data_IF_202102268312
#
_entry.id   IF_202102268312
#
_cell.length_a   1.000
_cell.length_b   1.000
_cell.length_c   1.000
_cell.angle_alpha   90.00
_cell.angle_beta   90.00
_cell.angle_gamma   90.00
#
_symmetry.space_group_name_H-M   'P 1'
#
loop_
_entity.id
_entity.type
_entity.pdbx_description
1 polymer ?
#
# COMPACT_ATOMS: atom_id res chain seq x y z
N UNK A 1 6.71 27.23 77.32
CA UNK A 1 6.68 27.59 76.22
C UNK A 1 6.22 27.07 74.92
N UNK A 2 5.23 27.53 74.30
CA UNK A 2 4.93 26.36 72.98
C UNK A 2 4.40 28.10 72.41
N UNK A 3 5.54 28.54 71.02
CA UNK A 3 5.17 29.57 69.93
C UNK A 3 4.37 28.63 68.51
N UNK A 4 2.81 29.15 69.02
CA UNK A 4 2.12 28.91 67.98
C UNK A 4 2.61 29.80 66.35
N UNK A 5 3.07 29.29 65.78
CA UNK A 5 3.16 29.62 64.23
C UNK A 5 2.10 30.17 64.14
N UNK A 6 1.15 31.28 64.07
CA UNK A 6 0.28 32.07 62.99
C UNK A 6 0.63 32.53 61.46
N UNK A 7 0.71 31.56 60.68
CA UNK A 7 1.38 32.42 59.29
C UNK A 7 -0.47 32.17 58.91
N UNK A 8 -0.66 33.71 58.75
CA UNK A 8 -1.71 34.17 58.44
C UNK A 8 -1.23 35.37 57.63
N UNK A 9 -0.85 35.33 55.86
CA UNK A 9 -0.77 35.98 55.23
C UNK A 9 -0.84 35.77 53.66
N UNK A 10 -1.69 36.38 53.09
CA UNK A 10 -1.72 36.08 51.60
C UNK A 10 -0.70 35.97 50.73
N UNK A 11 0.67 36.28 51.36
CA UNK A 11 1.73 35.54 50.58
C UNK A 11 2.05 34.00 50.57
N UNK A 12 1.37 33.05 50.85
CA UNK A 12 1.01 31.77 50.69
C UNK A 12 0.93 31.03 49.52
N UNK A 13 -0.35 32.07 48.85
CA UNK A 13 -0.78 31.48 47.90
C UNK A 13 -0.09 31.32 46.22
N UNK A 14 0.99 32.48 46.24
CA UNK A 14 1.25 32.59 45.32
C UNK A 14 2.72 31.65 44.66
N UNK A 15 2.94 30.78 45.48
CA UNK A 15 3.78 29.82 45.15
C UNK A 15 3.22 28.72 44.38
N UNK A 16 2.05 28.41 44.91
CA UNK A 16 1.37 27.09 44.08
C UNK A 16 0.23 27.46 43.25
N UNK A 17 -0.11 28.77 43.07
CA UNK A 17 -1.26 28.96 42.25
C UNK A 17 -0.12 29.68 40.43
N UNK A 18 1.17 30.29 40.45
CA UNK A 18 1.74 30.51 39.62
C UNK A 18 2.22 29.28 38.62
N UNK A 19 2.42 28.46 38.83
CA UNK A 19 2.75 27.10 37.77
C UNK A 19 1.84 26.69 37.66
N UNK A 20 0.66 26.73 38.01
CA UNK A 20 -0.73 26.27 37.77
C UNK A 20 -1.15 26.72 36.25
N UNK A 21 -1.29 28.09 36.54
CA UNK A 21 -2.05 29.33 35.68
C UNK A 21 -1.07 29.40 34.38
N UNK A 22 0.37 29.15 34.45
CA UNK A 22 1.06 28.94 33.38
C UNK A 22 0.71 27.74 32.81
N UNK A 23 0.55 27.04 33.23
CA UNK A 23 0.32 25.50 32.52
C UNK A 23 -1.31 25.49 31.72
N UNK A 24 -2.42 26.53 32.38
CA UNK A 24 -3.16 26.60 31.81
C UNK A 24 -3.45 27.38 30.36
N UNK A 25 -2.38 28.64 30.70
CA UNK A 25 -1.91 29.44 29.47
C UNK A 25 -1.51 28.35 28.27
N UNK A 26 -0.81 27.59 28.60
CA UNK A 26 0.25 27.03 27.59
C UNK A 26 -0.59 26.36 26.74
N UNK A 27 -1.38 25.43 27.51
CA UNK A 27 -2.67 24.51 27.30
C UNK A 27 -3.71 25.30 26.49
N UNK A 28 -3.85 26.46 26.84
CA UNK A 28 -5.21 27.46 25.66
C UNK A 28 -4.44 27.94 24.76
N UNK A 29 -2.91 28.23 24.53
CA UNK A 29 -2.26 28.68 23.15
C UNK A 29 -2.38 27.16 22.67
N UNK A 30 -1.95 26.01 22.69
CA UNK A 30 -2.13 24.93 22.04
C UNK A 30 -3.25 24.40 21.53
N UNK A 31 -4.23 24.53 22.09
CA UNK A 31 -5.78 25.02 21.59
C UNK A 31 -6.31 25.66 20.67
N UNK A 32 -5.63 26.89 20.66
CA UNK A 32 -6.16 28.19 19.91
C UNK A 32 -5.46 27.98 18.27
N UNK A 33 -4.22 27.29 18.27
CA UNK A 33 -3.43 27.48 17.08
C UNK A 33 -3.16 26.34 16.63
N UNK A 34 -4.23 25.92 15.66
CA UNK A 34 -3.88 24.85 15.34
C UNK A 34 -3.17 25.03 13.96
N UNK A 35 -2.15 24.98 13.26
CA UNK A 35 -1.54 24.79 11.85
C UNK A 35 -1.16 26.43 11.64
N UNK A 36 -0.02 26.97 11.50
CA UNK A 36 0.39 27.34 10.51
C UNK A 36 1.84 26.85 9.71
N UNK A 37 1.44 26.24 8.92
CA UNK A 37 2.48 26.13 7.69
C UNK A 37 3.65 26.98 7.90
N UNK A 38 4.63 25.97 7.70
CA UNK A 38 6.09 26.32 7.82
C UNK A 38 6.54 27.20 5.67
N UNK A 39 6.60 28.27 5.73
CA UNK A 39 6.41 28.85 4.31
C UNK A 39 7.67 28.13 3.83
N UNK A 40 7.72 28.03 2.36
CA UNK A 40 8.83 27.96 1.60
C UNK A 40 9.84 28.57 1.28
N UNK A 41 10.90 28.17 1.92
CA UNK A 41 12.54 29.21 1.48
C UNK A 41 13.03 28.13 0.98
N UNK A 42 14.13 28.58 0.06
CA UNK A 42 14.42 29.52 -1.06
C UNK A 42 15.53 29.38 -1.21
N UNK A 43 15.77 29.74 -2.74
CA UNK A 43 16.80 29.29 -3.90
C UNK A 43 18.15 29.04 -3.14
N UNK A 44 18.94 28.59 -3.66
CA UNK A 44 20.51 28.37 -3.97
C UNK A 44 20.42 27.68 -5.47
N UNK A 45 20.36 28.16 -6.67
CA UNK A 45 21.21 28.29 -8.31
C UNK A 45 22.83 28.12 -7.67
N UNK A 46 22.97 26.92 -7.99
CA UNK A 46 24.73 26.36 -8.19
C UNK A 46 24.55 25.66 -9.57
N UNK A 47 25.21 26.09 -10.41
CA UNK A 47 24.98 25.62 -11.67
C UNK A 47 25.54 24.16 -11.97
N UNK A 48 25.08 23.13 -12.39
CA UNK A 48 24.73 21.74 -13.06
C UNK A 48 26.13 21.73 -13.48
N UNK A 49 27.43 21.37 -13.34
CA UNK A 49 28.16 20.42 -14.13
C UNK A 49 27.60 19.68 -15.03
N UNK A 50 27.90 19.85 -16.00
CA UNK A 50 27.78 19.08 -17.52
C UNK A 50 28.65 17.64 -17.44
N UNK A 51 27.49 16.87 -16.82
CA UNK A 51 28.27 15.36 -17.10
C UNK A 51 28.59 14.87 -18.38
N UNK A 52 29.86 14.32 -18.83
CA UNK A 52 29.77 14.41 -20.36
C UNK A 52 29.48 13.13 -20.87
N UNK A 53 28.89 12.79 -21.95
CA UNK A 53 27.77 12.41 -22.24
C UNK A 53 28.43 10.69 -23.14
N UNK A 54 29.61 9.75 -22.75
CA UNK A 54 30.47 8.91 -23.26
C UNK A 54 30.36 7.97 -22.43
N UNK A 55 29.60 7.48 -21.16
CA UNK A 55 28.88 6.53 -20.34
C UNK A 55 28.15 5.12 -20.75
N UNK A 56 27.41 5.55 -21.92
CA UNK A 56 26.34 4.59 -22.64
C UNK A 56 27.29 3.75 -23.90
N UNK A 57 28.34 2.79 -23.47
CA UNK A 57 28.75 1.66 -24.20
C UNK A 57 28.37 0.18 -24.07
N UNK A 58 27.17 -0.10 -24.11
CA UNK A 58 27.06 -1.67 -24.70
C UNK A 58 26.87 -2.25 -25.39
N UNK A 59 27.90 -2.78 -26.46
CA UNK A 59 27.56 -3.54 -27.57
C UNK A 59 26.83 -4.23 -27.72
N UNK A 60 25.96 -3.59 -28.82
CA UNK A 60 25.24 -4.80 -29.85
C UNK A 60 25.30 -6.37 -30.11
N UNK A 61 24.42 -7.37 -29.92
CA UNK A 61 24.85 -8.72 -30.06
C UNK A 61 23.62 -8.86 -30.85
N UNK A 62 23.38 -8.63 -32.12
CA UNK A 62 23.38 -9.20 -33.38
C UNK A 62 22.40 -10.51 -33.48
N UNK A 63 20.86 -10.37 -33.64
CA UNK A 63 20.40 -10.91 -35.06
C UNK A 63 21.33 -12.41 -35.19
N UNK A 64 20.37 -13.43 -35.23
CA UNK A 64 20.66 -14.66 -35.40
C UNK A 64 19.21 -15.32 -36.36
N UNK A 65 18.70 -14.70 -37.65
CA UNK A 65 18.38 -14.91 -38.54
C UNK A 65 18.58 -16.80 -38.38
N UNK A 66 17.52 -17.32 -38.42
CA UNK A 66 17.44 -18.95 -39.16
C UNK A 66 15.53 -18.58 -39.70
N UNK A 67 15.64 -18.72 -40.94
CA UNK A 67 14.95 -18.74 -41.85
C UNK A 67 14.24 -19.94 -42.25
N UNK A 68 13.52 -20.88 -42.72
CA UNK A 68 12.76 -21.55 -43.89
C UNK A 68 12.85 -22.96 -43.26
N UNK A 69 11.82 -23.79 -43.19
CA UNK A 69 11.05 -24.34 -43.47
C UNK A 69 9.97 -25.20 -43.64
N UNK A 70 8.48 -24.62 -44.20
CA UNK A 70 7.62 -25.04 -43.80
C UNK A 70 7.29 -25.57 -45.21
N UNK A 71 6.61 -26.47 -46.69
CA UNK A 71 5.81 -26.79 -45.58
C UNK A 71 4.78 -28.41 -45.46
N UNK A 72 4.45 -28.93 -44.69
CA UNK A 72 3.78 -30.26 -44.63
C UNK A 72 2.04 -30.54 -43.96
N UNK A 73 1.48 -30.37 -45.02
CA UNK A 73 -0.05 -30.45 -44.40
C UNK A 73 -0.21 -31.88 -43.60
N UNK A 74 -1.03 -31.26 -42.14
CA UNK A 74 -1.42 -32.04 -41.40
C UNK A 74 -3.35 -30.99 -41.35
N UNK A 75 -4.45 -32.44 -42.16
CA UNK A 75 -5.66 -32.20 -43.00
C UNK A 75 -6.33 -31.75 -41.28
N UNK A 76 -6.35 -30.17 -41.05
CA UNK A 76 -7.97 -30.34 -40.46
C UNK A 76 -8.86 -30.69 -40.92
N UNK A 77 -9.19 -31.60 -39.95
CA UNK A 77 -11.19 -32.28 -39.99
C UNK A 77 -11.73 -31.13 -40.10
N UNK A 78 -12.50 -30.73 -40.80
CA UNK A 78 -13.93 -29.36 -40.85
C UNK A 78 -14.61 -29.81 -39.44
N UNK A 79 -14.79 -29.09 -38.80
CA UNK A 79 -16.32 -29.27 -37.56
C UNK A 79 -17.29 -29.08 -38.10
N UNK A 80 -17.84 -30.13 -37.32
CA UNK A 80 -19.40 -31.08 -38.19
C UNK A 80 -20.21 -29.48 -38.11
N UNK A 81 -20.59 -29.96 -39.15
CA UNK A 81 -21.96 -28.87 -39.65
C UNK A 81 -22.80 -28.45 -38.43
N UNK A 82 -23.64 -27.23 -38.17
CA UNK A 82 -24.01 -27.08 -37.62
C UNK A 82 -25.97 -27.89 -37.49
N UNK A 83 -27.02 -28.43 -36.92
CA UNK A 83 -27.92 -28.79 -37.08
C UNK A 83 -28.62 -27.62 -37.91
N UNK A 84 -29.57 -28.02 -38.68
CA UNK A 84 -30.82 -27.81 -38.66
C UNK A 84 -32.22 -27.48 -38.05
N UNK A 85 -32.49 -25.51 -37.79
CA UNK A 85 -33.71 -25.88 -36.55
C UNK A 85 -34.75 -26.51 -36.97
N UNK A 86 -35.29 -27.96 -36.45
CA UNK A 86 -36.74 -28.85 -36.51
C UNK A 86 -37.46 -28.64 -35.07
N UNK A 87 -37.51 -27.93 -35.04
CA UNK A 87 -38.77 -27.85 -34.20
C UNK A 87 -38.43 -28.48 -32.46
N UNK A 88 -37.66 -27.71 -32.11
CA UNK A 88 -37.74 -27.66 -30.31
C UNK A 88 -39.39 -27.12 -29.87
N UNK A 89 -40.30 -27.78 -29.62
CA UNK A 89 -41.35 -27.13 -29.26
C UNK A 89 -41.16 -26.59 -27.61
N UNK A 90 -41.11 -25.31 -27.51
CA UNK A 90 -40.87 -23.95 -26.54
C UNK A 90 -42.04 -24.30 -26.08
N UNK A 91 -42.13 -24.74 -24.46
CA UNK A 91 -43.49 -24.54 -23.79
C UNK A 91 -43.59 -23.12 -23.73
N UNK A 92 -44.88 -22.79 -24.19
CA UNK A 92 -44.78 -21.36 -23.74
C UNK A 92 -45.01 -21.03 -22.47
N UNK A 93 -44.61 -20.51 -21.28
CA UNK A 93 -45.04 -20.28 -20.83
C UNK A 93 -45.64 -19.23 -19.66
N UNK A 94 -46.91 -19.47 -19.99
CA UNK A 94 -47.91 -18.66 -19.64
C UNK A 94 -47.37 -17.95 -18.27
N UNK A 95 -47.48 -16.34 -18.31
CA UNK A 95 -47.19 -14.93 -17.95
C UNK A 95 -47.39 -14.89 -16.42
N UNK A 96 -48.08 -15.68 -16.16
CA UNK A 96 -49.03 -16.08 -14.66
C UNK A 96 -48.02 -16.10 -13.63
N UNK A 97 -46.69 -16.98 -13.57
CA UNK A 97 -46.14 -17.74 -12.74
C UNK A 97 -44.76 -17.03 -12.87
N UNK A 98 -44.05 -15.72 -13.52
CA UNK A 98 -43.24 -14.70 -13.26
C UNK A 98 -43.15 -13.91 -11.92
N UNK A 99 -44.55 -13.76 -11.42
CA UNK A 99 -44.23 -13.34 -10.08
C UNK A 99 -44.07 -13.65 -9.14
N UNK A 100 -44.23 -15.17 -9.17
CA UNK A 100 -43.49 -15.70 -7.85
C UNK A 100 -42.00 -16.04 -7.94
N UNK A 101 -41.62 -16.10 -9.52
CA UNK A 101 -39.56 -16.65 -9.59
C UNK A 101 -38.92 -15.09 -9.46
N UNK A 102 -39.43 -14.30 -9.56
CA UNK A 102 -38.52 -13.36 -9.09
C UNK A 102 -38.61 -12.85 -7.86
N UNK A 103 -39.53 -13.14 -6.90
CA UNK A 103 -39.55 -12.90 -5.79
C UNK A 103 -38.40 -14.15 -4.70
N UNK A 104 -38.31 -15.62 -5.53
CA UNK A 104 -37.52 -16.72 -5.26
C UNK A 104 -36.12 -16.44 -5.97
N UNK A 105 -36.00 -15.20 -6.63
CA UNK A 105 -34.20 -14.88 -7.21
C UNK A 105 -34.05 -13.75 -6.35
N UNK A 106 -35.24 -12.78 -5.88
CA UNK A 106 -34.58 -11.81 -4.98
C UNK A 106 -34.38 -12.07 -3.29
N UNK A 107 -35.19 -13.21 -2.85
CA UNK A 107 -35.04 -14.21 -1.68
C UNK A 107 -33.45 -14.90 -1.53
N UNK A 108 -33.06 -15.47 -2.88
CA UNK A 108 -31.99 -16.16 -3.26
C UNK A 108 -30.66 -15.41 -3.01
N UNK A 109 -30.45 -13.62 -3.10
CA UNK A 109 -29.74 -13.18 -3.04
C UNK A 109 -29.44 -12.54 -1.72
N UNK A 110 -30.34 -12.85 -0.48
CA UNK A 110 -30.77 -12.59 0.64
C UNK A 110 -30.06 -13.83 2.13
N UNK A 111 -29.79 -14.87 1.45
CA UNK A 111 -29.37 -15.68 2.28
C UNK A 111 -27.56 -16.08 1.49
N UNK A 112 -27.00 -15.49 1.60
CA UNK A 112 -25.51 -15.80 2.34
C UNK A 112 -25.80 -16.78 3.55
N UNK A 113 -25.84 -17.69 3.73
CA UNK A 113 -25.43 -18.68 4.78
C UNK A 113 -24.16 -18.39 5.26
N UNK A 114 -24.30 -18.30 6.80
CA UNK A 114 -22.75 -18.28 7.08
C UNK A 114 -21.83 -18.96 6.84
N UNK A 115 -21.30 -19.29 5.69
CA UNK A 115 -20.07 -19.80 5.88
C UNK A 115 -19.18 -19.45 6.52
N UNK A 116 -18.60 -20.22 7.20
CA UNK A 116 -17.30 -20.37 7.67
C UNK A 116 -16.70 -19.47 7.20
N UNK A 117 -17.01 -18.23 7.96
CA UNK A 117 -16.11 -16.80 7.00
C UNK A 117 -14.76 -16.93 8.68
N UNK A 118 -13.83 -17.53 7.95
CA UNK A 118 -12.69 -17.30 8.55
C UNK A 118 -12.36 -15.61 9.05
N UNK A 119 -12.44 -15.42 9.98
CA UNK A 119 -12.15 -14.06 10.16
C UNK A 119 -10.57 -13.64 9.32
N UNK A 120 -11.26 -13.10 7.93
CA UNK A 120 -9.70 -12.72 6.96
C UNK A 120 -9.45 -10.84 7.52
N UNK A 121 -7.80 -11.65 7.92
CA UNK A 121 -7.16 -10.28 8.63
C UNK A 121 -7.19 -9.10 7.85
N UNK A 122 -7.83 -8.02 8.47
CA UNK A 122 -8.68 -7.12 7.71
C UNK A 122 -6.72 -6.11 6.84
N UNK A 123 -5.63 -6.73 7.36
CA UNK A 123 -4.69 -6.02 6.95
C UNK A 123 -4.23 -6.56 5.92
N UNK A 124 -4.27 -8.36 5.74
CA UNK A 124 -4.06 -8.56 4.69
C UNK A 124 -4.99 -8.41 3.47
N UNK A 125 -6.41 -8.60 4.07
CA UNK A 125 -7.25 -8.11 2.67
C UNK A 125 -7.05 -6.46 1.89
N UNK A 126 -6.59 -5.97 2.65
CA UNK A 126 -5.64 -4.51 2.11
C UNK A 126 -5.00 -4.73 0.99
N UNK A 127 -4.16 -5.31 1.34
CA UNK A 127 -2.91 -5.21 0.31
C UNK A 127 -3.42 -6.73 -0.60
N UNK A 128 -4.17 -7.85 -0.34
CA UNK A 128 -4.49 -7.97 -1.78
C UNK A 128 -5.26 -7.44 -2.69
N UNK A 129 -6.20 -6.69 -2.16
CA UNK A 129 -6.86 -5.85 -2.65
C UNK A 129 -5.98 -4.40 -3.36
N UNK A 130 -5.15 -4.22 -3.09
CA UNK A 130 -3.95 -3.07 -3.76
C UNK A 130 -3.55 -3.87 -4.78
N UNK A 131 -3.20 -5.25 -4.70
CA UNK A 131 -2.54 -6.01 -5.82
C UNK A 131 -3.58 -5.74 -6.52
N UNK A 132 -5.19 -6.47 -6.73
CA UNK A 132 -6.01 -5.86 -7.63
C UNK A 132 -5.75 -4.85 -8.61
N UNK A 133 -6.03 -3.92 -7.42
CA UNK A 133 -5.50 -2.64 -8.10
C UNK A 133 -4.07 -2.34 -9.23
N UNK A 134 -3.29 -2.25 -8.41
CA UNK A 134 -1.94 -2.66 -9.29
C UNK A 134 -2.23 -3.53 -10.73
N UNK A 135 -2.84 -4.82 -10.33
CA UNK A 135 -3.08 -5.03 -12.18
C UNK A 135 -4.06 -4.71 -13.13
N UNK A 136 -5.28 -4.04 -12.42
CA UNK A 136 -6.11 -3.08 -13.12
C UNK A 136 -5.38 -1.85 -13.54
N UNK A 137 -4.53 -1.18 -13.14
CA UNK A 137 -3.94 -0.17 -13.21
C UNK A 137 -4.58 1.16 -12.58
N UNK A 138 -5.09 1.23 -11.24
CA UNK A 138 -5.08 2.16 -10.29
C UNK A 138 -4.35 2.13 -9.35
N UNK A 139 -3.10 2.50 -9.89
CA UNK A 139 -1.76 2.77 -8.62
C UNK A 139 -2.11 3.77 -7.64
N UNK A 140 -2.96 4.59 -8.01
CA UNK A 140 -3.63 5.69 -6.37
C UNK A 140 -4.07 5.06 -5.85
N UNK A 141 -5.65 4.23 -6.08
CA UNK A 141 -6.14 3.25 -5.24
C UNK A 141 -5.37 2.44 -4.38
N UNK A 142 -4.19 1.57 -5.33
CA UNK A 142 -3.64 0.92 -4.57
C UNK A 142 -2.64 1.31 -3.40
N UNK A 143 -1.93 2.57 -3.88
CA UNK A 143 -1.19 2.89 -2.45
C UNK A 143 -1.55 3.42 -1.51
N UNK A 144 -2.90 3.73 -1.62
CA UNK A 144 -3.97 4.75 -0.26
C UNK A 144 -4.22 2.86 0.52
N UNK A 145 -4.35 1.95 -0.03
CA UNK A 145 -4.91 1.22 0.57
C UNK A 145 -3.44 0.25 1.50
N UNK A 146 -2.14 0.27 0.23
CA UNK A 146 -1.10 -0.14 1.56
C UNK A 146 -0.85 1.15 2.33
N UNK A 147 -0.77 2.17 2.21
CA UNK A 147 -0.66 3.03 3.25
C UNK A 147 -1.72 2.70 4.77
N UNK A 148 -2.97 2.25 4.40
CA UNK A 148 -3.82 1.97 5.21
C UNK A 148 -3.44 0.82 6.31
N UNK A 149 -2.83 -0.40 5.14
CA UNK A 149 -2.59 -1.71 5.85
C UNK A 149 -1.42 -1.12 6.43
N UNK A 150 0.11 -0.38 6.24
CA UNK A 150 0.84 -0.03 7.17
C UNK A 150 0.70 0.67 8.27
N UNK A 151 -0.65 1.56 8.33
CA UNK A 151 -1.27 2.10 9.68
C UNK A 151 -1.34 1.04 10.17
N UNK A 152 -2.43 -0.05 10.11
CA UNK A 152 -3.38 -0.69 10.85
C UNK A 152 -2.29 -1.63 11.04
N UNK A 153 -1.31 -2.20 10.80
CA UNK A 153 0.09 -3.31 10.90
C UNK A 153 0.64 -2.68 11.78
N UNK A 154 1.46 -1.08 11.86
CA UNK A 154 1.88 -0.85 12.91
C UNK A 154 1.14 -1.01 14.24
N UNK A 155 -0.64 -0.41 14.29
CA UNK A 155 -0.56 -0.03 15.59
C UNK A 155 -1.07 -1.58 15.74
N UNK A 156 -1.44 -2.93 15.49
CA UNK A 156 -1.27 -4.20 15.65
C UNK A 156 -0.12 -4.93 16.28
N UNK A 157 1.05 -4.27 16.00
CA UNK A 157 2.14 -4.85 16.05
C UNK A 157 2.92 -5.91 15.03
N UNK A 158 1.60 -6.23 13.61
CA UNK A 158 2.04 -6.92 12.75
C UNK A 158 3.01 -6.64 12.00
N UNK A 159 4.44 -6.64 12.28
CA UNK A 159 5.34 -6.34 11.29
C UNK A 159 5.54 -7.00 10.05
N UNK A 160 5.08 -8.28 10.00
CA UNK A 160 5.07 -9.41 8.61
C UNK A 160 4.04 -8.40 7.38
N UNK A 161 3.01 -8.12 8.00
CA UNK A 161 2.03 -7.48 7.20
C UNK A 161 2.03 -5.82 6.64
N UNK A 162 2.96 -5.15 7.78
CA UNK A 162 3.57 -3.87 7.76
C UNK A 162 4.48 -3.80 6.64
N UNK A 163 5.66 -4.88 6.35
CA UNK A 163 6.82 -5.00 5.19
C UNK A 163 6.36 -5.78 3.98
N UNK A 164 5.28 -6.09 4.38
CA UNK A 164 4.68 -6.47 2.81
C UNK A 164 3.91 -5.36 1.89
N UNK A 165 3.17 -4.58 2.82
CA UNK A 165 3.14 -3.73 2.25
C UNK A 165 3.48 -2.33 1.78
N UNK A 166 4.96 -1.96 2.23
CA UNK A 166 5.88 -1.26 2.26
C UNK A 166 6.66 -1.94 0.50
N UNK A 167 6.59 -3.67 0.80
CA UNK A 167 7.25 -3.95 -0.22
C UNK A 167 6.61 -3.61 -1.16
N UNK A 168 5.68 -3.94 -1.62
CA UNK A 168 4.55 -3.49 -2.69
C UNK A 168 4.48 -1.92 -3.19
N UNK A 169 4.87 -1.02 -1.90
CA UNK A 169 5.02 0.47 -2.12
C UNK A 169 5.82 1.09 -2.96
N UNK A 170 7.54 -0.07 -2.52
CA UNK A 170 8.61 0.19 -3.06
C UNK A 170 8.88 -0.60 -4.77
N UNK A 171 7.92 -1.65 -4.98
CA UNK A 171 7.97 -1.80 -6.31
C UNK A 171 7.01 -1.06 -7.30
N UNK A 172 5.37 -0.33 -6.60
CA UNK A 172 5.36 0.62 -7.36
C UNK A 172 5.95 2.35 -7.44
N UNK A 173 6.62 2.44 -6.61
CA UNK A 173 8.04 3.61 -6.83
C UNK A 173 9.05 3.16 -7.96
N UNK A 174 9.50 2.19 -7.55
CA UNK A 174 10.22 1.73 -8.91
C UNK A 174 9.68 1.49 -9.90
N UNK A 175 8.43 0.66 -10.45
CA UNK A 175 7.78 1.29 -11.68
C UNK A 175 7.62 2.44 -11.98
N UNK A 176 7.19 3.41 -10.91
CA UNK A 176 7.29 4.91 -11.59
C UNK A 176 8.33 5.49 -11.96
N UNK A 177 9.81 5.14 -11.87
CA UNK A 177 10.92 5.80 -11.76
C UNK A 177 11.42 6.12 -10.73
N UNK A 178 11.04 6.16 -9.49
CA UNK A 178 11.55 6.64 -8.53
C UNK A 178 12.30 5.81 -7.52
N UNK A 179 13.04 5.83 -8.04
CA UNK A 179 14.12 4.86 -6.85
C UNK A 179 14.88 5.06 -5.81
N UNK A 180 14.79 6.72 -4.88
CA UNK A 180 14.80 7.17 -4.50
C UNK A 180 13.78 6.32 -3.00
N UNK A 181 12.52 6.39 -3.19
CA UNK A 181 11.03 6.20 -2.54
C UNK A 181 11.05 4.66 -3.03
N UNK A 182 11.57 4.08 -3.56
CA UNK A 182 11.82 2.63 -3.38
C UNK A 182 12.93 1.86 -2.64
N UNK A 183 13.67 2.34 -2.44
CA UNK A 183 14.94 2.34 -1.84
C UNK A 183 14.86 2.94 -0.52
N UNK A 184 14.01 3.48 0.25
CA UNK A 184 13.20 3.95 1.13
C UNK A 184 12.53 2.51 2.22
N UNK A 185 11.84 2.45 0.93
CA UNK A 185 10.65 1.38 1.32
C UNK A 185 11.06 0.04 1.05
N UNK A 186 11.98 -0.51 0.39
CA UNK A 186 12.54 -1.65 0.81
C UNK A 186 13.35 -2.02 1.56
N UNK A 187 13.84 -0.75 1.93
CA UNK A 187 14.99 -0.90 3.38
C UNK A 187 14.27 -0.94 4.31
N UNK A 188 12.98 -0.44 4.96
CA UNK A 188 12.33 -0.40 6.03
C UNK A 188 11.49 -1.65 6.08
N UNK A 189 10.97 -2.42 4.93
CA UNK A 189 10.17 -3.43 4.77
C UNK A 189 11.64 -4.70 4.79
N UNK A 190 13.01 -4.83 4.73
CA UNK A 190 13.61 -5.28 4.76
C UNK A 190 14.24 -5.50 6.29
N UNK A 191 14.20 -4.29 7.16
CA UNK A 191 14.15 -4.61 8.66
C UNK A 191 13.33 -5.21 9.12
N UNK A 192 11.93 -4.75 9.08
CA UNK A 192 10.96 -5.57 9.46
C UNK A 192 11.03 -7.33 9.88
N UNK A 193 11.24 -7.71 8.29
CA UNK A 193 11.43 -9.04 7.85
C UNK A 193 12.57 -9.27 8.53
N UNK A 194 13.39 -8.77 9.37
CA UNK A 194 14.74 -9.35 9.95
C UNK A 194 14.35 -9.06 11.44
N UNK A 195 13.43 -8.20 12.11
CA UNK A 195 13.01 -8.00 13.20
C UNK A 195 11.92 -9.62 13.76
N UNK A 196 10.86 -10.01 12.12
CA UNK A 196 10.70 -10.94 12.37
C UNK A 196 11.06 -12.19 12.57
N UNK A 197 12.77 -11.87 11.94
CA UNK A 197 13.66 -13.45 11.64
C UNK A 197 13.01 -14.69 10.71
N UNK A 198 12.25 -13.57 9.12
CA UNK A 198 12.24 -13.80 8.03
C UNK A 198 13.55 -14.31 6.79
N UNK A 199 14.52 -14.51 7.16
CA UNK A 199 15.57 -14.53 6.11
C UNK A 199 15.24 -14.41 4.96
N UNK A 200 14.54 -14.94 4.34
CA UNK A 200 14.03 -15.52 3.04
C UNK A 200 13.70 -13.96 2.31
N UNK A 201 12.19 -13.07 3.34
CA UNK A 201 11.87 -12.52 2.90
C UNK A 201 12.51 -11.19 2.73
N UNK A 202 13.97 -10.89 3.79
CA UNK A 202 14.89 -10.26 3.92
C UNK A 202 15.78 -10.06 3.12
N UNK A 203 15.84 -11.33 2.31
CA UNK A 203 16.37 -11.94 1.10
C UNK A 203 15.89 -11.16 -0.14
N UNK A 204 14.59 -11.28 -0.35
CA UNK A 204 14.11 -10.63 -1.42
C UNK A 204 14.07 -8.92 -1.18
N UNK A 205 14.01 -8.20 -0.45
CA UNK A 205 14.30 -6.79 -0.06
C UNK A 205 15.68 -6.44 -0.73
N UNK A 206 16.70 -7.11 -0.11
CA UNK A 206 17.67 -6.75 -0.28
C UNK A 206 18.54 -7.01 -1.88
N UNK A 207 17.75 -8.58 -2.44
CA UNK A 207 17.69 -8.13 -4.00
C UNK A 207 17.16 -7.31 -4.63
N UNK A 208 16.01 -6.66 -4.43
CA UNK A 208 15.52 -5.25 -5.01
C UNK A 208 16.88 -4.34 -5.33
N UNK A 209 16.85 -4.41 -3.84
CA UNK A 209 17.89 -2.90 -3.54
C UNK A 209 19.67 -3.33 -3.94
N UNK A 210 20.48 -4.28 -4.42
CA UNK A 210 20.85 -4.79 -4.97
C UNK A 210 21.13 -4.30 -6.47
N UNK A 211 19.96 -5.05 -7.13
CA UNK A 211 19.58 -4.87 -8.88
C UNK A 211 19.49 -3.73 -8.53
N UNK A 212 18.47 -2.51 -8.05
CA UNK A 212 18.59 -1.14 -8.08
C UNK A 212 19.38 -0.23 -7.86
N UNK A 213 20.60 -0.96 -7.68
CA UNK A 213 21.81 0.35 -7.44
C UNK A 213 21.47 0.74 -5.33
N UNK A 214 20.37 0.40 -5.10
CA UNK A 214 20.47 1.04 -3.35
C UNK A 214 21.22 1.14 -2.27
N UNK A 215 21.24 2.59 -1.83
CA UNK A 215 22.36 2.09 -0.89
C UNK A 215 22.12 1.17 0.46
N UNK A 216 23.14 0.53 0.72
CA UNK A 216 22.89 -0.45 2.06
C UNK A 216 22.86 0.11 2.81
N UNK A 217 23.62 1.14 2.84
CA UNK A 217 24.24 2.38 4.13
C UNK A 217 23.78 3.60 4.68
N UNK A 218 22.33 3.60 4.12
CA UNK A 218 20.77 4.55 4.56
C UNK A 218 21.01 3.97 6.24
N UNK A 219 21.93 4.92 7.02
CA UNK A 219 21.52 5.19 8.32
C UNK A 219 20.00 5.69 8.02
N UNK A 220 18.93 5.08 8.30
CA UNK A 220 17.63 6.07 8.74
C UNK A 220 17.94 7.00 9.97
N UNK A 221 18.72 7.69 10.35
CA UNK A 221 19.08 8.91 10.60
C UNK A 221 18.77 10.06 10.11
N UNK A 222 17.34 10.87 11.10
CA UNK A 222 17.00 11.75 10.44
C UNK A 222 15.97 11.65 10.25
N UNK A 223 14.46 11.39 10.58
CA UNK A 223 12.86 11.91 10.99
C UNK A 223 13.02 12.42 12.41
#
# INVERSE_FOLDING_TARGET
MSSVFEIGGVAGWAVLAGPLILLVAALAMALVWPNRLVPASGGNDEPVRSIPADAFNVPDQSLRIVEAAEPAASRQAAPPAPPSPDQASIPQIEDKDIDGSIGALYAIQSQEAPATRTPVDPICALIDEALVEIAVGDRAAAAEKLRRAIMLAAKAGDRKQHAAARLELGDMAQADGDLHTACEHWQLARSLFEEERSAADAAKCEKRMTKNGCPTDWVLNDF
#
